data_IF_802352926833
#
_entry.id   IF_802352926833
#
_cell.length_a   1.000
_cell.length_b   1.000
_cell.length_c   1.000
_cell.angle_alpha   90.00
_cell.angle_beta   90.00
_cell.angle_gamma   90.00
#
_symmetry.space_group_name_H-M   'P 1'
#
loop_
_entity.id
_entity.type
_entity.pdbx_description
1 polymer ?
#
# COMPACT_ATOMS: atom_id res chain seq x y z
N UNK A 1 14.47 44.11 -17.04
CA UNK A 1 15.00 43.06 -16.31
C UNK A 1 14.52 41.79 -16.49
N UNK A 2 14.39 40.97 -17.51
CA UNK A 2 14.11 40.05 -17.82
C UNK A 2 14.38 38.76 -17.15
N UNK A 3 13.67 38.09 -15.86
CA UNK A 3 13.36 37.13 -15.39
C UNK A 3 13.29 35.17 -15.99
N UNK A 4 14.62 35.17 -16.57
CA UNK A 4 14.57 33.41 -17.62
C UNK A 4 14.14 32.79 -16.13
N UNK A 5 12.58 32.29 -15.99
CA UNK A 5 12.46 31.11 -15.83
C UNK A 5 12.98 30.06 -16.42
N UNK A 6 13.93 29.07 -16.14
CA UNK A 6 14.24 28.08 -16.25
C UNK A 6 13.53 26.96 -15.91
N UNK A 7 13.04 26.40 -17.09
CA UNK A 7 11.57 25.09 -16.71
C UNK A 7 12.21 24.29 -16.71
N UNK A 8 11.62 23.39 -15.79
CA UNK A 8 11.36 22.05 -15.68
C UNK A 8 11.38 21.52 -17.19
N UNK A 9 12.00 21.00 -17.98
CA UNK A 9 11.42 20.71 -19.33
C UNK A 9 10.03 19.32 -19.07
N UNK A 10 9.39 20.24 -19.84
CA UNK A 10 7.83 19.71 -19.56
C UNK A 10 7.69 17.90 -19.32
N UNK A 11 7.05 17.05 -18.51
CA UNK A 11 6.64 16.12 -18.64
C UNK A 11 6.26 15.33 -19.88
N UNK A 12 6.52 14.04 -19.96
CA UNK A 12 6.39 13.90 -21.40
C UNK A 12 5.26 13.78 -22.02
N UNK A 13 4.95 13.99 -22.61
CA UNK A 13 3.45 14.25 -23.17
C UNK A 13 2.92 12.46 -23.58
N UNK A 14 1.79 11.94 -23.10
CA UNK A 14 1.43 11.05 -22.67
C UNK A 14 0.96 10.52 -24.39
N UNK A 15 1.48 9.61 -25.04
CA UNK A 15 1.23 8.62 -26.85
C UNK A 15 -0.23 8.15 -26.45
N UNK A 16 -0.71 7.07 -25.49
CA UNK A 16 -1.36 6.72 -25.12
C UNK A 16 -0.88 4.88 -25.48
N UNK A 17 0.33 4.84 -25.70
CA UNK A 17 0.98 3.29 -25.94
C UNK A 17 1.68 3.49 -24.16
N UNK A 18 0.96 2.67 -23.67
CA UNK A 18 0.84 2.23 -22.00
C UNK A 18 2.75 2.12 -21.98
N UNK A 19 3.46 1.19 -22.86
CA UNK A 19 5.09 1.03 -22.80
C UNK A 19 5.94 1.94 -23.06
N UNK A 20 5.43 3.00 -24.01
CA UNK A 20 6.34 3.84 -24.69
C UNK A 20 6.24 5.12 -23.67
N UNK A 21 5.06 5.66 -23.13
CA UNK A 21 4.70 6.37 -22.17
C UNK A 21 5.35 6.14 -20.86
N UNK A 22 5.67 4.78 -20.58
CA UNK A 22 5.86 4.32 -19.32
C UNK A 22 8.10 4.29 -19.32
N UNK A 23 8.27 3.99 -20.64
CA UNK A 23 9.80 4.19 -21.21
C UNK A 23 10.13 6.17 -20.77
N UNK A 24 9.70 6.95 -21.59
CA UNK A 24 9.82 8.02 -21.40
C UNK A 24 9.40 8.37 -20.25
N UNK A 25 8.52 8.54 -19.84
CA UNK A 25 8.60 8.91 -17.91
C UNK A 25 10.29 8.05 -16.82
N UNK A 26 10.42 7.19 -17.02
CA UNK A 26 11.55 6.64 -16.69
C UNK A 26 12.85 7.04 -16.98
N UNK A 27 12.79 7.40 -18.37
CA UNK A 27 13.86 7.87 -19.10
C UNK A 27 14.24 9.82 -18.61
N UNK A 28 12.65 9.99 -18.33
CA UNK A 28 12.89 11.94 -17.73
C UNK A 28 13.22 11.94 -16.38
N UNK A 29 12.63 11.32 -15.40
CA UNK A 29 13.31 10.67 -14.43
C UNK A 29 14.31 10.54 -14.00
N UNK A 30 15.17 9.80 -14.95
CA UNK A 30 16.94 10.20 -14.66
C UNK A 30 17.19 11.15 -15.13
N UNK A 31 17.12 11.40 -16.31
CA UNK A 31 17.78 13.00 -16.61
C UNK A 31 17.35 14.07 -15.45
N UNK A 32 16.25 13.69 -14.85
CA UNK A 32 16.20 15.04 -13.92
C UNK A 32 17.04 14.55 -12.58
N UNK A 33 17.35 13.46 -12.54
CA UNK A 33 18.05 12.82 -11.43
C UNK A 33 19.57 13.25 -11.55
N UNK A 34 19.80 12.90 -12.88
CA UNK A 34 21.14 13.42 -13.23
C UNK A 34 21.69 14.93 -13.10
N UNK A 35 20.67 15.72 -13.55
CA UNK A 35 20.58 17.39 -13.84
C UNK A 35 20.80 17.65 -12.34
N UNK A 36 19.97 16.88 -11.10
CA UNK A 36 20.30 17.46 -9.76
C UNK A 36 21.49 16.64 -9.36
N UNK A 37 22.07 15.79 -9.65
CA UNK A 37 23.31 15.24 -9.15
C UNK A 37 24.61 15.95 -10.09
N UNK A 38 24.43 17.24 -11.15
CA UNK A 38 25.19 17.47 -11.76
C UNK A 38 25.29 19.57 -10.86
N UNK A 39 24.50 19.37 -10.35
CA UNK A 39 23.95 20.48 -9.43
C UNK A 39 23.33 21.73 -10.81
N UNK A 40 22.73 21.10 -11.60
CA UNK A 40 22.61 21.81 -12.63
C UNK A 40 21.12 22.40 -12.42
N UNK A 41 20.27 21.51 -11.60
CA UNK A 41 19.17 21.84 -10.59
C UNK A 41 19.39 21.94 -9.23
N UNK A 42 18.52 22.59 -8.41
CA UNK A 42 18.27 22.75 -6.97
C UNK A 42 17.72 21.53 -6.69
N UNK A 43 19.18 21.36 -5.72
CA UNK A 43 18.91 19.98 -4.88
C UNK A 43 16.61 20.06 -4.11
N UNK A 44 16.35 18.95 -4.48
CA UNK A 44 14.87 18.72 -4.18
C UNK A 44 15.11 18.59 -2.62
N UNK A 45 14.04 18.66 -2.13
CA UNK A 45 13.82 18.59 -0.63
C UNK A 45 13.72 17.18 -0.43
N UNK A 46 14.07 16.19 0.86
CA UNK A 46 13.93 14.85 0.91
C UNK A 46 12.59 14.69 0.82
N UNK A 47 11.54 15.11 0.79
CA UNK A 47 10.09 15.35 0.52
C UNK A 47 10.09 14.93 -0.83
N UNK A 48 10.39 15.67 -1.87
CA UNK A 48 10.31 15.90 -3.26
C UNK A 48 10.71 14.91 -4.11
N UNK A 49 11.70 14.29 -3.07
CA UNK A 49 12.60 12.88 -3.37
C UNK A 49 11.96 11.36 -3.20
N UNK A 50 11.16 11.55 -2.13
CA UNK A 50 10.41 10.60 -2.07
C UNK A 50 9.47 10.23 -2.86
N UNK A 51 8.53 11.86 -2.80
CA UNK A 51 7.35 11.91 -3.95
C UNK A 51 7.63 11.22 -4.94
N UNK A 52 9.06 11.41 -5.67
CA UNK A 52 9.13 11.38 -7.38
C UNK A 52 9.83 9.39 -6.93
N UNK A 53 10.40 9.22 -6.20
CA UNK A 53 10.51 7.45 -6.28
C UNK A 53 9.18 6.93 -5.93
N UNK A 54 8.52 6.96 -5.41
CA UNK A 54 7.05 6.67 -5.01
C UNK A 54 6.22 6.69 -5.89
N UNK A 55 5.94 7.96 -7.23
CA UNK A 55 5.51 7.64 -8.15
C UNK A 55 6.26 7.01 -9.14
N UNK A 56 7.39 6.82 -9.87
CA UNK A 56 7.78 5.82 -10.74
C UNK A 56 7.78 4.22 -9.90
N UNK A 57 7.96 3.97 -8.58
CA UNK A 57 7.21 2.62 -8.12
C UNK A 57 5.58 2.60 -8.32
N UNK A 58 5.20 3.41 -8.00
CA UNK A 58 3.25 3.55 -8.27
C UNK A 58 3.58 3.02 -9.69
N UNK A 59 4.24 3.38 -10.64
CA UNK A 59 3.60 2.74 -12.48
C UNK A 59 4.61 1.43 -11.94
N UNK A 60 5.78 0.86 -11.76
CA UNK A 60 5.54 -0.26 -11.69
C UNK A 60 4.82 -0.79 -10.71
N UNK A 61 4.51 -0.86 -10.18
CA UNK A 61 3.21 -1.61 -9.15
C UNK A 61 1.81 -1.62 -9.68
N UNK A 62 1.30 -0.62 -11.16
CA UNK A 62 0.05 -0.36 -11.38
C UNK A 62 0.37 -1.02 -12.88
N UNK A 63 1.52 -1.50 -12.85
CA UNK A 63 1.77 -2.35 -14.77
C UNK A 63 2.37 -3.99 -14.26
N UNK A 64 3.71 -3.50 -14.78
CA UNK A 64 4.54 -5.17 -14.49
C UNK A 64 4.72 -5.83 -13.41
N UNK A 65 4.31 -5.31 -11.78
CA UNK A 65 4.27 -6.01 -11.05
C UNK A 65 2.55 -6.19 -10.59
N UNK A 66 1.84 -5.46 -11.03
CA UNK A 66 0.27 -5.87 -10.93
C UNK A 66 0.04 -7.16 -10.51
N UNK A 67 -0.70 -7.13 -9.62
CA UNK A 67 -1.52 -8.85 -9.50
C UNK A 67 0.28 -9.94 -8.86
N UNK A 68 1.04 -9.28 -8.66
CA UNK A 68 2.11 -9.71 -8.10
C UNK A 68 2.70 -8.85 -6.93
N UNK A 69 2.25 -8.87 -6.32
CA UNK A 69 2.55 -8.19 -4.71
C UNK A 69 1.56 -8.64 -3.99
N UNK A 70 1.61 -8.64 -2.76
CA UNK A 70 1.55 -8.27 -1.68
C UNK A 70 1.19 -7.03 -1.19
N UNK A 71 -0.01 -6.94 -0.24
CA UNK A 71 0.24 -5.29 0.09
C UNK A 71 -0.03 -5.69 1.14
N UNK A 72 0.68 -4.75 2.98
CA UNK A 72 0.64 -5.41 4.10
C UNK A 72 0.80 -3.50 4.41
N UNK A 73 -0.89 -3.75 4.80
CA UNK A 73 -1.39 -2.11 6.07
C UNK A 73 -1.04 -2.15 7.03
N UNK A 74 -0.07 -1.46 7.80
CA UNK A 74 0.33 -1.17 8.75
C UNK A 74 -0.27 -0.11 9.53
N UNK A 75 -1.09 -0.28 10.42
CA UNK A 75 -1.43 0.29 11.39
C UNK A 75 -0.99 1.45 11.88
N UNK A 76 -1.62 2.38 13.22
CA UNK A 76 -0.80 3.30 13.38
C UNK A 76 -0.24 2.71 15.01
N UNK A 77 1.46 3.27 15.07
CA UNK A 77 1.89 2.24 16.44
C UNK A 77 1.59 2.63 17.63
N UNK A 78 0.95 3.63 18.04
CA UNK A 78 -0.19 3.03 19.23
C UNK A 78 -1.45 2.49 19.21
N UNK A 79 -1.89 1.88 17.96
CA UNK A 79 -3.25 1.69 17.79
C UNK A 79 -3.56 0.24 18.74
N UNK A 80 -4.77 0.50 19.75
CA UNK A 80 -5.17 -0.10 20.98
C UNK A 80 -5.16 -1.91 20.34
N UNK A 81 -6.15 -1.64 19.03
CA UNK A 81 -6.37 -3.17 18.21
C UNK A 81 -5.10 -3.91 18.09
N UNK A 82 -3.75 -3.36 17.65
CA UNK A 82 -2.49 -4.03 17.58
C UNK A 82 -2.48 -4.40 19.11
N UNK A 83 -1.93 -3.79 19.95
CA UNK A 83 -2.31 -4.42 21.50
C UNK A 83 -2.86 -5.09 22.21
N UNK A 84 -4.03 -5.25 21.50
CA UNK A 84 -5.08 -6.39 22.10
C UNK A 84 -4.75 -7.23 20.64
N UNK A 85 -4.10 -7.74 19.76
CA UNK A 85 -4.04 -8.88 18.72
C UNK A 85 -2.65 -9.57 19.19
N UNK A 86 -2.56 -11.08 18.67
CA UNK A 86 -1.79 -11.26 18.49
C UNK A 86 -0.12 -11.10 18.69
N UNK A 87 -0.12 -10.17 18.22
CA UNK A 87 1.34 -9.05 17.94
C UNK A 87 1.44 -8.37 19.07
N UNK A 88 2.55 -7.97 19.78
CA UNK A 88 3.07 -7.09 20.48
C UNK A 88 3.24 -5.53 20.38
N UNK A 89 3.43 -5.38 18.61
CA UNK A 89 3.68 -4.13 18.43
C UNK A 89 3.51 -4.33 16.66
N UNK A 90 3.57 -3.22 15.94
CA UNK A 90 4.02 -2.96 14.76
C UNK A 90 5.50 -3.46 14.05
N UNK A 91 6.47 -3.90 14.60
CA UNK A 91 7.61 -3.62 14.31
C UNK A 91 7.51 -5.60 14.28
N UNK A 92 7.23 -6.37 15.70
CA UNK A 92 7.01 -7.61 15.23
C UNK A 92 5.69 -8.22 13.93
N UNK A 93 4.75 -7.37 13.85
CA UNK A 93 3.97 -7.60 13.06
C UNK A 93 5.24 -7.57 11.38
N UNK A 94 5.63 -6.84 10.87
CA UNK A 94 6.31 -6.40 10.12
C UNK A 94 7.71 -7.43 9.87
N UNK A 95 8.20 -8.09 11.20
CA UNK A 95 8.94 -9.05 11.23
C UNK A 95 8.84 -10.26 10.90
N UNK A 96 7.43 -10.61 11.44
CA UNK A 96 6.69 -12.14 11.16
C UNK A 96 6.46 -11.95 9.76
N UNK A 97 5.71 -10.70 8.50
CA UNK A 97 5.38 -10.88 7.38
C UNK A 97 6.73 -11.40 7.17
N UNK A 98 7.79 -10.58 6.95
CA UNK A 98 8.65 -10.55 6.53
C UNK A 98 9.73 -11.99 5.88
N UNK A 99 9.70 -12.69 7.18
CA UNK A 99 9.94 -14.29 7.59
C UNK A 99 9.38 -15.33 6.99
N UNK A 100 7.94 -14.92 7.13
CA UNK A 100 7.35 -15.83 6.11
C UNK A 100 7.30 -15.82 4.53
N UNK A 101 7.44 -14.49 4.50
CA UNK A 101 7.07 -14.05 2.51
C UNK A 101 8.56 -14.90 2.23
N UNK A 102 9.84 -14.61 3.06
CA UNK A 102 10.95 -15.12 2.68
C UNK A 102 11.06 -16.68 2.30
N UNK A 103 10.59 -17.39 3.06
CA UNK A 103 10.92 -18.91 3.55
C UNK A 103 9.61 -19.40 2.05
N UNK A 104 8.86 -18.83 1.74
CA UNK A 104 7.43 -19.26 1.39
C UNK A 104 7.11 -18.99 -0.14
N UNK A 105 7.46 -17.56 0.00
CA UNK A 105 7.72 -16.73 -1.63
C UNK A 105 7.28 -17.61 -3.08
N UNK A 106 6.92 -16.73 -4.03
CA UNK A 106 7.23 -17.86 -5.32
C UNK A 106 7.91 -16.51 -6.40
N UNK A 107 8.52 -16.83 -6.98
CA UNK A 107 9.54 -16.13 -7.36
C UNK A 107 8.82 -15.50 -8.45
N UNK A 108 8.85 -13.82 -8.64
CA UNK A 108 8.41 -12.82 -9.52
C UNK A 108 7.67 -12.38 -8.31
N UNK A 109 7.54 -12.90 -7.62
CA UNK A 109 6.39 -12.15 -6.07
C UNK A 109 7.47 -10.65 -5.40
N UNK A 110 6.34 -10.07 -4.95
CA UNK A 110 6.93 -8.71 -4.16
C UNK A 110 6.25 -8.26 -2.71
N UNK A 111 6.57 -7.53 -1.79
CA UNK A 111 6.05 -7.01 -0.69
C UNK A 111 5.86 -6.04 -0.49
N UNK A 112 5.05 -5.10 -0.06
CA UNK A 112 4.77 -3.60 -0.31
C UNK A 112 4.28 -3.32 0.84
N UNK A 113 4.93 -2.91 1.91
CA UNK A 113 4.35 -2.15 2.87
C UNK A 113 4.18 -0.57 2.98
N UNK A 114 2.96 -0.66 3.17
CA UNK A 114 2.39 0.54 3.05
C UNK A 114 2.07 1.80 4.34
N UNK A 115 2.78 2.63 4.79
CA UNK A 115 2.78 3.26 6.16
C UNK A 115 1.01 4.09 6.24
N UNK A 116 0.96 4.12 7.83
CA UNK A 116 -0.02 4.23 7.93
C UNK A 116 0.33 6.27 8.01
N UNK A 117 -0.95 7.15 7.18
CA UNK A 117 -0.69 8.45 7.36
C UNK A 117 -0.49 9.04 8.71
N UNK A 118 -1.19 8.88 9.47
CA UNK A 118 -1.16 9.72 10.76
C UNK A 118 0.00 9.03 11.59
N UNK A 119 0.85 8.45 11.07
CA UNK A 119 2.39 7.74 11.80
C UNK A 119 3.37 8.74 11.19
N UNK A 120 3.11 9.32 10.20
CA UNK A 120 4.40 10.07 9.34
C UNK A 120 4.95 11.20 10.13
N UNK A 121 4.98 11.20 11.56
CA UNK A 121 5.35 11.90 12.23
C UNK A 121 5.95 11.52 13.64
N UNK A 122 5.68 10.29 13.49
CA UNK A 122 6.04 9.68 14.92
C UNK A 122 6.74 8.36 14.83
N UNK A 123 6.86 7.80 13.54
CA UNK A 123 7.44 6.89 13.38
C UNK A 123 7.77 6.56 11.78
N UNK A 124 9.03 5.84 11.79
CA UNK A 124 9.96 5.39 10.72
C UNK A 124 10.53 4.17 10.77
N UNK A 125 9.49 2.77 9.70
CA UNK A 125 9.87 1.75 9.73
C UNK A 125 11.11 0.81 8.28
N UNK A 126 11.68 2.48 8.33
CA UNK A 126 12.66 2.14 6.99
C UNK A 126 13.83 1.22 7.12
N UNK A 127 14.11 1.69 8.26
CA UNK A 127 15.65 0.61 8.50
C UNK A 127 15.54 -0.29 9.13
N UNK A 128 14.48 -0.61 9.77
CA UNK A 128 13.43 -2.13 10.19
C UNK A 128 13.57 -2.76 9.17
N UNK A 129 12.64 -2.39 8.24
CA UNK A 129 12.55 -3.19 6.98
C UNK A 129 13.61 -3.55 6.31
N UNK A 130 14.49 -2.44 5.83
CA UNK A 130 15.56 -2.52 5.47
C UNK A 130 16.82 -3.85 6.14
N UNK A 131 16.85 -3.70 7.25
CA UNK A 131 17.40 -4.68 7.94
C UNK A 131 17.45 -6.14 7.71
N UNK A 132 15.85 -6.17 7.98
CA UNK A 132 14.86 -7.89 7.89
C UNK A 132 15.20 -8.21 6.82
N UNK A 133 14.87 -7.46 5.46
CA UNK A 133 14.76 -7.68 4.17
C UNK A 133 16.13 -8.32 3.70
N UNK A 134 17.16 -7.79 4.50
CA UNK A 134 18.61 -8.52 4.21
C UNK A 134 19.01 -9.15 4.91
N UNK A 135 18.75 -9.46 6.01
CA UNK A 135 18.99 -10.46 6.84
C UNK A 135 18.05 -12.06 6.25
N UNK A 136 17.01 -11.63 5.83
CA UNK A 136 16.16 -12.96 4.59
C UNK A 136 16.91 -12.67 3.60
N UNK A 137 17.42 -12.04 2.85
CA UNK A 137 17.67 -12.11 1.56
C UNK A 137 16.16 -11.89 0.68
N UNK A 138 16.12 -10.62 1.31
CA UNK A 138 14.57 -10.59 -0.05
C UNK A 138 14.72 -8.92 -0.33
N UNK A 139 15.71 -8.15 -0.21
CA UNK A 139 15.97 -6.84 -0.20
C UNK A 139 15.51 -6.32 -1.70
N UNK A 140 15.22 -6.99 -2.53
CA UNK A 140 15.05 -6.55 -3.73
C UNK A 140 13.09 -6.71 -4.17
N UNK A 141 12.97 -7.18 -3.03
CA UNK A 141 11.71 -8.26 -3.21
C UNK A 141 10.64 -7.44 -2.29
N UNK A 142 11.29 -6.53 -1.41
CA UNK A 142 10.72 -5.71 -0.49
C UNK A 142 10.28 -3.86 -0.40
N UNK A 143 9.05 -3.04 -0.72
CA UNK A 143 9.31 -2.16 -0.55
C UNK A 143 8.57 -1.72 0.47
N UNK A 144 8.88 -0.33 0.88
CA UNK A 144 8.32 0.39 1.81
C UNK A 144 7.63 1.80 1.17
N UNK A 145 6.28 2.45 1.25
CA UNK A 145 5.54 3.22 0.62
C UNK A 145 4.97 4.32 1.81
N UNK A 146 4.95 5.24 1.63
CA UNK A 146 4.47 5.89 2.82
C UNK A 146 3.01 6.74 1.78
N UNK A 147 3.38 7.81 0.42
CA UNK A 147 2.32 8.52 -0.08
C UNK A 147 1.33 7.81 -1.08
N UNK A 148 1.82 6.64 -1.48
CA UNK A 148 0.69 6.24 -2.78
C UNK A 148 -0.44 6.14 -2.41
N UNK A 149 -1.19 6.65 -3.22
CA UNK A 149 -2.75 5.96 -2.92
C UNK A 149 -3.22 4.74 -3.38
N UNK A 150 -3.58 4.95 -1.70
CA UNK A 150 -4.09 3.13 -1.17
C UNK A 150 -4.98 2.55 -1.97
N UNK A 151 -6.21 3.26 -2.62
CA UNK A 151 -7.32 2.52 -3.29
C UNK A 151 -6.48 1.63 -4.40
N UNK A 152 -5.58 2.68 -4.93
CA UNK A 152 -4.85 2.13 -6.35
C UNK A 152 -3.60 1.15 -5.97
N UNK A 153 -3.01 0.97 -5.01
CA UNK A 153 -2.36 0.09 -4.75
C UNK A 153 -3.13 -1.30 -3.90
N UNK A 154 -4.65 -1.23 -3.89
CA UNK A 154 -5.52 -1.97 -3.12
C UNK A 154 -5.51 -2.74 -4.56
N UNK A 155 -6.19 -2.03 -5.39
CA UNK A 155 -6.20 -2.65 -6.86
C UNK A 155 -5.48 -3.64 -7.64
N UNK A 156 -4.15 -3.36 -7.56
CA UNK A 156 -3.34 -3.82 -8.13
C UNK A 156 -2.48 -5.00 -7.01
N UNK A 157 -2.70 -5.35 -6.09
CA UNK A 157 -2.40 -5.96 -5.46
C UNK A 157 -2.74 -7.28 -5.64
N UNK A 158 -2.15 -8.35 -5.37
CA UNK A 158 -2.30 -9.83 -5.46
C UNK A 158 -3.01 -10.28 -3.97
N UNK A 159 -2.82 -10.07 -2.90
CA UNK A 159 -3.46 -9.83 -1.66
C UNK A 159 -3.17 -8.80 -0.82
N UNK A 160 -3.93 -8.46 -0.04
CA UNK A 160 -3.67 -7.64 1.13
C UNK A 160 -3.61 -8.30 2.51
N UNK A 161 -2.32 -7.80 3.32
CA UNK A 161 -2.14 -8.32 4.60
C UNK A 161 -2.47 -7.27 5.73
N UNK A 162 -3.19 -7.79 6.60
CA UNK A 162 -3.76 -6.72 8.01
C UNK A 162 -3.83 -7.51 8.95
N UNK A 163 -3.50 -6.73 10.04
CA UNK A 163 -4.12 -7.78 11.18
C UNK A 163 -5.61 -7.80 11.44
N UNK A 164 -6.21 -6.53 11.65
CA UNK A 164 -7.11 -6.14 12.01
C UNK A 164 -7.70 -4.85 11.29
N UNK A 165 -6.90 -3.98 10.52
CA UNK A 165 -7.61 -2.90 10.02
C UNK A 165 -8.77 -3.28 8.89
N UNK A 166 -9.65 -1.75 9.03
CA UNK A 166 -10.74 -1.97 8.24
C UNK A 166 -10.20 -1.30 6.64
N UNK A 167 -8.56 -1.15 6.54
CA UNK A 167 -7.80 -1.63 5.25
C UNK A 167 -8.33 -2.43 4.30
N UNK A 168 -8.59 -4.10 5.55
CA UNK A 168 -8.91 -5.41 4.87
C UNK A 168 -10.34 -5.39 4.03
N UNK A 169 -11.34 -4.44 4.51
CA UNK A 169 -12.57 -4.52 4.06
C UNK A 169 -12.74 -3.68 2.94
N UNK A 170 -11.76 -2.36 2.60
CA UNK A 170 -11.57 -1.40 1.28
C UNK A 170 -11.29 -2.40 0.38
N UNK A 171 -10.18 -3.55 0.89
CA UNK A 171 -9.55 -4.36 0.47
C UNK A 171 -10.32 -5.23 -0.46
N UNK A 172 -11.30 -6.26 -0.17
CA UNK A 172 -12.71 -6.40 -0.85
C UNK A 172 -13.78 -5.74 -1.56
N UNK A 173 -13.81 -4.07 -0.91
CA UNK A 173 -14.35 -3.75 -1.74
C UNK A 173 -13.91 -3.27 -3.14
N UNK A 174 -12.74 -3.25 -3.17
CA UNK A 174 -11.31 -2.87 -4.33
C UNK A 174 -11.37 -4.47 -5.05
N UNK A 175 -12.23 -5.35 -4.87
CA UNK A 175 -11.89 -6.96 -5.34
C UNK A 175 -10.94 -7.62 -5.66
N UNK A 176 -9.90 -7.21 -4.25
CA UNK A 176 -9.02 -7.90 -3.85
C UNK A 176 -8.76 -8.28 -2.47
N UNK A 177 -8.72 -10.01 -2.63
CA UNK A 177 -8.18 -10.76 -1.47
C UNK A 177 -8.24 -10.63 0.14
N UNK A 178 -8.17 -10.31 1.05
CA UNK A 178 -7.36 -9.90 2.05
C UNK A 178 -7.27 -11.41 3.10
N UNK A 179 -5.62 -11.36 3.64
CA UNK A 179 -5.86 -12.02 4.66
C UNK A 179 -5.76 -11.21 6.32
N UNK A 180 -6.46 -11.52 6.73
CA UNK A 180 -6.48 -10.93 7.92
C UNK A 180 -5.92 -12.01 9.41
N UNK A 181 -5.14 -11.97 9.85
CA UNK A 181 -4.49 -12.31 10.98
C UNK A 181 -4.34 -12.21 12.41
N UNK A 182 -5.64 -11.53 12.60
CA UNK A 182 -6.00 -11.28 13.86
C UNK A 182 -8.27 -11.03 14.27
N UNK A 183 -8.45 -11.05 14.78
CA UNK A 183 -10.02 -10.70 14.32
C UNK A 183 -10.53 -9.21 14.09
N UNK A 184 -11.62 -9.67 12.82
CA UNK A 184 -11.87 -8.18 12.78
C UNK A 184 -13.26 -8.46 12.04
N UNK A 185 -13.81 -7.72 12.36
CA UNK A 185 -15.49 -7.61 12.42
C UNK A 185 -15.88 -7.84 10.87
N UNK A 186 -15.14 -8.24 9.69
CA UNK A 186 -15.61 -8.49 8.15
C UNK A 186 -14.51 -10.28 8.12
N UNK A 187 -14.14 -10.47 9.10
CA UNK A 187 -13.24 -11.75 9.00
C UNK A 187 -14.40 -12.76 8.83
N UNK A 188 -15.30 -12.96 8.17
CA UNK A 188 -16.01 -13.95 8.24
C UNK A 188 -16.00 -14.68 7.17
N UNK A 189 -16.02 -16.08 7.02
CA UNK A 189 -15.84 -17.19 6.41
C UNK A 189 -16.41 -17.34 4.73
N UNK A 190 -15.36 -17.38 4.08
CA UNK A 190 -15.94 -17.55 2.74
C UNK A 190 -16.03 -15.84 2.44
N UNK A 191 -14.95 -15.11 2.99
CA UNK A 191 -15.17 -13.33 2.80
C UNK A 191 -13.81 -13.23 2.74
N UNK A 192 -12.90 -13.89 3.02
CA UNK A 192 -11.53 -13.27 3.51
C UNK A 192 -10.97 -14.50 3.33
N UNK A 193 -9.19 -14.21 3.47
CA UNK A 193 -9.03 -15.71 2.88
C UNK A 193 -8.32 -16.04 4.60
N UNK A 194 -9.07 -17.52 4.86
CA UNK A 194 -8.67 -18.20 6.50
C UNK A 194 -7.46 -19.06 6.11
N UNK A 195 -6.48 -18.54 5.43
CA UNK A 195 -5.28 -19.47 5.23
C UNK A 195 -3.93 -18.79 6.33
N UNK A 196 -3.46 -20.10 6.89
CA UNK A 196 -1.87 -19.43 7.83
C UNK A 196 -1.08 -19.01 6.48
N UNK A 197 -0.41 -17.44 6.97
CA UNK A 197 0.37 -16.66 6.43
C UNK A 197 1.41 -17.40 5.31
N UNK A 198 1.94 -18.32 5.75
CA UNK A 198 2.97 -19.39 5.18
C UNK A 198 1.81 -19.95 4.18
N UNK A 199 1.26 -20.18 3.96
CA UNK A 199 0.46 -20.86 3.05
C UNK A 199 -0.09 -19.51 2.00
N UNK A 200 0.01 -18.33 2.41
CA UNK A 200 -0.91 -17.03 1.09
C UNK A 200 0.06 -17.17 -0.03
N UNK A 201 1.50 -17.28 0.38
CA UNK A 201 1.76 -16.76 -1.03
C UNK A 201 1.87 -17.70 -2.19
N UNK A 202 1.43 -19.12 -2.12
CA UNK A 202 1.30 -20.04 -2.96
C UNK A 202 -0.19 -20.37 -3.33
N UNK A 203 -0.93 -19.34 -2.14
CA UNK A 203 -2.91 -20.02 -2.60
C UNK A 203 -3.18 -19.33 -4.05
N UNK A 204 -4.08 -20.01 -4.49
CA UNK A 204 -5.27 -19.12 -5.74
C UNK A 204 -5.88 -18.34 -4.85
N UNK A 205 -6.37 -17.12 -4.98
CA UNK A 205 -6.58 -16.36 -4.08
C UNK A 205 -7.98 -15.77 -5.22
N UNK A 206 -8.73 -15.48 -4.86
CA UNK A 206 -10.19 -14.48 -4.78
C UNK A 206 -11.31 -13.88 -4.05
N UNK A 207 -11.73 -13.01 -4.49
CA UNK A 207 -12.84 -12.64 -3.52
C UNK A 207 -14.36 -12.88 -4.34
N UNK A 208 -14.96 -13.44 -3.08
CA UNK A 208 -16.25 -13.64 -3.40
C UNK A 208 -17.24 -12.25 -3.52
N UNK A 209 -17.52 -12.04 -4.90
CA UNK A 209 -18.32 -10.73 -4.67
C UNK A 209 -19.69 -10.36 -3.98
N UNK A 210 -20.30 -11.71 -4.38
CA UNK A 210 -21.90 -11.75 -3.69
C UNK A 210 -21.82 -11.90 -2.16
N UNK A 211 -21.11 -12.81 -1.28
CA UNK A 211 -20.51 -12.27 0.08
C UNK A 211 -20.16 -11.11 0.07
N UNK A 212 -19.51 -10.74 -0.40
CA UNK A 212 -18.84 -8.85 0.20
C UNK A 212 -20.32 -8.07 -0.19
N UNK A 213 -21.13 -8.08 -1.37
CA UNK A 213 -22.22 -7.21 -1.12
C UNK A 213 -22.84 -7.64 -0.28
N UNK A 214 -23.55 -8.64 0.51
CA UNK A 214 -24.03 -9.11 1.36
C UNK A 214 -23.89 -8.50 2.67
N UNK A 215 -22.74 -9.05 2.71
CA UNK A 215 -21.88 -8.79 4.41
C UNK A 215 -22.13 -6.90 4.44
N UNK A 216 -21.76 -6.53 3.51
CA UNK A 216 -21.54 -5.14 2.85
C UNK A 216 -22.77 -4.27 3.34
N UNK A 217 -24.04 -5.13 2.74
CA UNK A 217 -25.02 -4.33 2.99
C UNK A 217 -25.61 -4.77 4.54
N UNK A 218 -25.02 -5.79 5.36
CA UNK A 218 -25.68 -6.12 6.25
C UNK A 218 -25.19 -5.21 7.56
N UNK A 219 -23.78 -4.92 7.04
CA UNK A 219 -23.03 -3.82 7.93
C UNK A 219 -23.27 -1.95 8.13
N UNK A 220 -23.74 -2.55 6.60
CA UNK A 220 -24.77 -0.82 6.55
C UNK A 220 -26.22 -0.40 6.98
N UNK A 221 -26.46 -1.60 7.22
CA UNK A 221 -27.84 -1.66 7.95
C UNK A 221 -28.01 -1.71 9.44
N UNK A 222 -27.48 -2.32 9.94
CA UNK A 222 -26.93 -2.52 11.32
C UNK A 222 -26.39 -1.79 11.97
N UNK A 223 -24.91 -1.33 11.68
CA UNK A 223 -24.15 -0.25 12.03
C UNK A 223 -23.36 0.43 11.75
N UNK A 224 -24.19 1.42 10.57
CA UNK A 224 -23.63 2.59 9.82
C UNK A 224 -25.21 3.58 10.30
N UNK A 225 -24.98 4.19 10.96
CA UNK A 225 -25.72 5.69 11.01
C UNK A 225 -25.54 6.15 9.45
N UNK A 226 -26.54 6.60 8.59
CA UNK A 226 -26.19 7.37 7.50
C UNK A 226 -25.70 9.14 7.77
N UNK A 227 -24.63 9.43 8.04
CA UNK A 227 -24.60 10.72 8.82
C UNK A 227 -23.05 11.14 8.42
N UNK A 228 -22.40 12.23 8.99
CA UNK A 228 -21.61 13.15 9.00
C UNK A 228 -20.90 13.43 9.92
N UNK A 229 -19.75 13.22 11.19
CA UNK A 229 -19.18 13.58 12.30
C UNK A 229 -18.86 15.49 12.17
N UNK A 230 -19.04 15.90 10.98
CA UNK A 230 -18.44 17.42 10.70
C UNK A 230 -19.71 18.45 10.27
N UNK A 231 -21.35 17.32 9.78
CA UNK A 231 -22.11 18.38 9.55
C UNK A 231 -23.57 17.39 9.61
N UNK A 232 -24.67 18.14 9.93
CA UNK A 232 -25.68 17.97 10.28
C UNK A 232 -26.62 17.40 9.07
N UNK A 233 -27.02 16.35 9.40
CA UNK A 233 -28.03 15.57 8.62
C UNK A 233 -29.40 16.65 8.48
N UNK A 234 -29.32 16.65 7.01
CA UNK A 234 -30.75 16.91 6.63
C UNK A 234 -31.76 16.14 7.52
N UNK A 235 -32.89 16.94 7.90
CA UNK A 235 -34.21 15.83 8.53
C UNK A 235 -33.68 15.42 10.21
N UNK A 236 -32.41 15.33 10.57
CA UNK A 236 -32.07 14.84 11.73
C UNK A 236 -32.80 16.27 12.75
N UNK A 237 -33.80 15.92 13.18
CA UNK A 237 -34.49 17.16 14.35
C UNK A 237 -33.75 16.07 15.68
N UNK A 238 -33.61 17.32 16.84
CA UNK A 238 -32.92 17.00 18.28
C UNK A 238 -34.97 16.33 18.52
#
# INVERSE_FOLDING_TARGET
MSGSTHGFDAFPPVSGDAAADVASILAWHRAVLDQIERGELPALTARARTTFRERALLEGLTTTWSKRYFLVALQVFDDYQVKSSCFEDVPHFIEHVIESFARNRRSGQRLVFKHHPLDRSYTDYTELIRRLARQHKVRNRVLYVHDLHLPTLLRHAKATIVINSTVGFSSLFHGTPVNVLDDAVYAVDGLTVALPLDQLWRARLYVDRDAFKRVRAYMIRENQGNGSFYRRLPGAGL
#
